data_IF_631271233080
#
_entry.id   IF_631271233080
#
_cell.length_a   1.000
_cell.length_b   1.000
_cell.length_c   1.000
_cell.angle_alpha   90.00
_cell.angle_beta   90.00
_cell.angle_gamma   90.00
#
_symmetry.space_group_name_H-M   'P 1'
#
loop_
_entity.id
_entity.type
_entity.pdbx_description
1 polymer ?
#
# COMPACT_ATOMS: atom_id res chain seq x y z
N UNK A 1 -1.42 -9.63 3.41
CA UNK A 1 -1.51 -8.07 3.14
C UNK A 1 -0.45 -8.11 1.80
N UNK A 2 -0.66 -7.20 0.44
CA UNK A 2 0.35 -7.16 -0.25
C UNK A 2 1.64 -6.80 0.35
N UNK A 3 3.02 -6.87 -0.11
CA UNK A 3 3.68 -5.59 0.24
C UNK A 3 4.63 -4.85 -0.59
N UNK A 4 4.53 -3.78 -0.70
CA UNK A 4 5.24 -2.86 -1.09
C UNK A 4 6.20 -3.45 -2.29
N UNK A 5 7.39 -4.17 -1.83
CA UNK A 5 7.95 -4.83 -3.11
C UNK A 5 7.31 -5.70 -3.98
N UNK A 6 5.86 -6.32 -3.26
CA UNK A 6 5.17 -6.85 -4.85
C UNK A 6 4.81 -6.06 -5.50
N UNK A 7 3.91 -4.93 -5.23
CA UNK A 7 3.94 -3.89 -6.17
C UNK A 7 4.74 -3.76 -7.12
N UNK A 8 6.30 -3.05 -6.63
CA UNK A 8 6.83 -2.87 -7.36
C UNK A 8 7.27 -3.94 -8.56
N UNK A 9 7.60 -4.92 -7.95
CA UNK A 9 7.25 -6.33 -8.98
C UNK A 9 6.20 -6.41 -9.74
N UNK A 10 4.79 -6.29 -9.63
CA UNK A 10 3.99 -6.18 -10.13
C UNK A 10 3.79 -4.85 -11.47
N UNK A 11 4.57 -3.71 -10.81
CA UNK A 11 4.45 -2.49 -11.81
C UNK A 11 5.36 -2.74 -12.48
N UNK A 12 6.47 -3.68 -12.89
CA UNK A 12 7.48 -3.67 -13.67
C UNK A 12 7.17 -4.64 -14.64
N UNK A 13 6.38 -6.15 -13.98
CA UNK A 13 5.99 -7.22 -14.94
C UNK A 13 4.91 -6.51 -15.83
N UNK A 14 4.23 -5.54 -15.68
CA UNK A 14 3.12 -5.32 -16.38
C UNK A 14 3.00 -4.79 -18.12
N UNK A 15 4.91 -4.31 -18.07
CA UNK A 15 5.04 -4.06 -19.43
C UNK A 15 5.48 -5.04 -20.32
N UNK A 16 5.28 -6.37 -19.92
CA UNK A 16 5.29 -7.57 -20.80
C UNK A 16 4.61 -7.97 -21.14
N UNK A 17 3.31 -7.54 -20.71
CA UNK A 17 1.48 -7.20 -21.67
C UNK A 17 2.03 -6.91 -23.23
N UNK A 18 2.65 -6.08 -23.45
CA UNK A 18 2.81 -5.38 -25.07
C UNK A 18 3.37 -6.10 -25.68
N UNK A 19 2.55 -6.84 -26.45
CA UNK A 19 2.32 -7.76 -27.57
C UNK A 19 3.34 -7.39 -28.59
N UNK A 20 3.40 -6.23 -28.75
CA UNK A 20 4.27 -5.67 -30.02
C UNK A 20 6.10 -5.57 -29.47
N UNK A 21 6.15 -5.42 -28.82
CA UNK A 21 7.51 -5.68 -27.63
C UNK A 21 8.19 -7.01 -27.20
N UNK A 22 7.09 -7.42 -27.51
CA UNK A 22 7.72 -8.81 -26.39
C UNK A 22 7.57 -10.23 -27.64
N UNK A 23 8.30 -11.14 -27.02
CA UNK A 23 8.41 -12.54 -27.84
C UNK A 23 7.47 -13.53 -27.44
N UNK A 24 7.39 -13.15 -25.97
CA UNK A 24 6.16 -13.99 -25.01
C UNK A 24 5.39 -12.87 -24.44
N UNK A 25 4.36 -12.50 -24.40
CA UNK A 25 3.83 -11.36 -23.63
C UNK A 25 3.05 -12.30 -22.90
N UNK A 26 2.88 -11.74 -21.28
CA UNK A 26 1.97 -11.80 -20.17
C UNK A 26 0.51 -11.94 -20.72
N UNK A 27 0.05 -13.57 -20.15
CA UNK A 27 -1.42 -13.82 -20.80
C UNK A 27 -1.92 -14.51 -19.34
N UNK A 28 -3.78 -14.56 -19.61
CA UNK A 28 -3.88 -15.11 -18.09
C UNK A 28 -3.67 -16.77 -18.18
N UNK A 29 -3.01 -16.61 -16.79
CA UNK A 29 -2.26 -17.97 -15.58
C UNK A 29 -1.22 -17.73 -16.37
N UNK A 30 -0.55 -16.51 -16.68
CA UNK A 30 0.89 -16.30 -16.42
C UNK A 30 1.33 -16.01 -14.44
N UNK A 31 2.36 -16.96 -14.39
CA UNK A 31 3.06 -16.15 -12.89
C UNK A 31 3.59 -14.92 -13.14
N UNK A 32 4.00 -13.86 -12.33
CA UNK A 32 4.00 -13.09 -12.17
C UNK A 32 4.79 -12.53 -10.36
N UNK A 33 5.35 -11.71 -10.69
CA UNK A 33 6.03 -10.83 -9.35
C UNK A 33 6.88 -11.85 -8.25
N UNK A 34 7.88 -12.30 -9.12
CA UNK A 34 8.65 -13.72 -8.65
C UNK A 34 7.51 -14.88 -8.61
N UNK A 35 6.79 -15.46 -9.11
CA UNK A 35 6.03 -16.80 -9.25
C UNK A 35 5.05 -16.45 -7.94
N UNK A 36 4.68 -15.44 -7.50
CA UNK A 36 4.05 -15.14 -6.47
C UNK A 36 2.42 -14.93 -6.65
N UNK A 37 2.47 -14.55 -7.44
CA UNK A 37 1.02 -13.93 -8.40
C UNK A 37 0.88 -14.76 -9.67
N UNK A 38 -0.73 -14.98 -10.00
CA UNK A 38 -0.96 -15.37 -11.26
C UNK A 38 -2.46 -14.20 -11.70
N UNK A 39 -1.95 -13.73 -12.87
CA UNK A 39 -2.99 -13.40 -14.12
C UNK A 39 -4.11 -14.07 -14.10
N UNK A 40 -5.48 -13.09 -13.77
CA UNK A 40 -6.38 -13.86 -13.47
C UNK A 40 -7.42 -13.93 -14.33
N UNK A 41 -6.97 -12.27 -15.28
CA UNK A 41 -7.90 -11.52 -16.46
C UNK A 41 -6.99 -11.72 -17.66
N UNK A 42 -7.36 -11.68 -18.97
CA UNK A 42 -6.62 -11.30 -20.20
C UNK A 42 -6.17 -10.04 -20.05
N UNK A 43 -4.76 -9.83 -20.11
CA UNK A 43 -4.48 -8.43 -20.17
C UNK A 43 -5.12 -7.47 -21.40
N UNK A 44 -5.06 -6.19 -20.79
CA UNK A 44 -5.60 -5.59 -22.07
C UNK A 44 -4.18 -4.76 -22.46
N UNK A 45 -4.17 -4.92 -23.91
CA UNK A 45 -3.19 -4.05 -24.69
C UNK A 45 -3.53 -3.65 -25.93
N UNK A 46 -4.17 -1.81 -25.45
CA UNK A 46 -5.12 -1.12 -26.11
C UNK A 46 -4.31 -0.55 -27.19
N UNK A 47 -4.03 -0.88 -28.41
CA UNK A 47 -3.32 -0.34 -29.23
C UNK A 47 -3.81 0.90 -30.40
N UNK A 48 -5.14 1.15 -29.79
CA UNK A 48 -5.88 2.70 -29.89
C UNK A 48 -5.34 3.54 -28.99
N UNK A 49 -5.28 3.87 -27.85
CA UNK A 49 -4.80 4.74 -26.95
C UNK A 49 -3.32 4.75 -25.99
N UNK A 50 -3.11 3.13 -26.66
CA UNK A 50 -1.76 2.99 -25.59
C UNK A 50 -2.00 2.22 -23.95
N UNK A 51 -3.00 2.10 -23.66
CA UNK A 51 -3.52 1.67 -22.07
C UNK A 51 -3.14 0.19 -22.22
N UNK A 52 -2.38 -0.44 -21.07
CA UNK A 52 -2.05 -1.56 -20.57
C UNK A 52 -2.01 -1.87 -19.60
N UNK A 53 -2.81 -2.76 -19.64
CA UNK A 53 -2.78 -3.46 -17.92
C UNK A 53 -2.98 -4.69 -17.94
N UNK A 54 -2.80 -5.27 -16.17
CA UNK A 54 -3.12 -7.01 -15.94
C UNK A 54 -3.78 -6.81 -14.34
N UNK A 55 -4.69 -7.72 -14.14
CA UNK A 55 -5.22 -8.30 -13.37
C UNK A 55 -4.49 -9.26 -12.61
N UNK A 56 -3.96 -9.39 -11.76
CA UNK A 56 -3.46 -10.41 -10.88
C UNK A 56 -3.86 -10.44 -9.45
N UNK A 57 -3.90 -11.63 -9.07
CA UNK A 57 -4.33 -12.22 -7.17
C UNK A 57 -2.87 -13.32 -7.41
N UNK A 58 -2.76 -12.84 -5.81
CA UNK A 58 -1.79 -13.84 -5.32
C UNK A 58 -2.32 -15.35 -5.38
N UNK A 59 -1.23 -15.88 -5.14
CA UNK A 59 -1.52 -17.78 -5.57
C UNK A 59 -2.01 -18.21 -4.19
N UNK A 60 -2.26 -19.11 -4.05
CA UNK A 60 -2.94 -19.63 -2.34
C UNK A 60 -1.72 -20.46 -2.27
N UNK A 61 -1.14 -20.08 -0.60
CA UNK A 61 -0.30 -20.95 -0.22
C UNK A 61 -0.81 -22.86 -0.69
N UNK A 62 0.55 -23.59 -0.49
CA UNK A 62 0.22 -24.80 -0.64
C UNK A 62 0.21 -25.16 -2.08
N UNK A 63 -0.17 -24.06 -3.10
CA UNK A 63 -0.91 -24.52 -4.59
C UNK A 63 0.28 -23.86 -5.70
N UNK A 64 0.26 -23.97 -6.83
CA UNK A 64 1.14 -23.80 -7.80
C UNK A 64 0.49 -22.45 -8.57
N UNK A 65 -0.68 -22.71 -8.63
CA UNK A 65 -1.01 -21.69 -9.41
C UNK A 65 -2.62 -21.11 -8.94
N UNK A 66 -3.19 -21.90 -7.64
CA UNK A 66 -4.40 -21.05 -7.24
C UNK A 66 -4.71 -19.82 -7.13
N UNK A 67 -5.03 -18.79 -7.55
CA UNK A 67 -5.85 -17.66 -7.05
C UNK A 67 -6.21 -17.52 -5.85
N UNK A 68 -6.04 -16.08 -5.13
CA UNK A 68 -6.44 -15.88 -4.17
C UNK A 68 -7.36 -14.93 -4.65
N UNK A 69 -8.83 -14.99 -4.78
CA UNK A 69 -9.30 -14.10 -5.40
C UNK A 69 -9.83 -13.22 -4.26
N UNK A 70 -9.61 -12.92 -2.98
CA UNK A 70 -10.40 -12.40 -2.10
C UNK A 70 -9.10 -10.68 -1.95
N UNK A 71 -8.17 -10.97 -2.53
CA UNK A 71 -7.51 -9.48 -3.00
C UNK A 71 -6.47 -9.49 -4.21
N UNK A 72 -6.65 -8.98 -4.65
CA UNK A 72 -6.63 -8.10 -6.27
C UNK A 72 -5.99 -6.60 -6.44
N UNK A 73 -4.95 -7.21 -7.49
CA UNK A 73 -4.03 -5.79 -7.94
C UNK A 73 -4.70 -5.67 -9.32
N UNK A 74 -4.83 -4.22 -9.67
CA UNK A 74 -5.16 -3.57 -11.29
C UNK A 74 -3.37 -3.36 -11.15
N UNK A 75 -2.76 -3.58 -12.21
CA UNK A 75 -1.21 -2.69 -12.52
C UNK A 75 -1.61 -2.22 -13.96
N UNK A 76 -1.37 -1.09 -14.14
CA UNK A 76 -1.03 -0.35 -15.33
C UNK A 76 0.36 0.01 -15.72
N UNK A 77 0.70 -0.25 -16.69
CA UNK A 77 2.06 -0.09 -17.58
C UNK A 77 2.06 1.64 -18.01
N UNK A 78 3.04 2.05 -17.62
CA UNK A 78 3.50 3.41 -17.82
C UNK A 78 3.60 3.68 -19.99
N UNK A 79 4.42 4.26 -19.95
CA UNK A 79 4.21 4.49 -21.72
C UNK A 79 5.75 3.47 -21.89
N UNK A 80 5.29 2.91 -22.97
CA UNK A 80 6.78 1.62 -23.50
C UNK A 80 7.79 2.64 -24.28
N UNK A 81 8.61 3.25 -23.80
CA UNK A 81 9.56 4.24 -24.43
C UNK A 81 10.96 3.49 -24.58
N UNK A 82 11.79 3.28 -25.29
CA UNK A 82 12.73 3.53 -25.48
C UNK A 82 13.88 4.80 -25.81
N UNK A 83 12.84 5.91 -26.10
CA UNK A 83 13.05 7.14 -26.38
C UNK A 83 12.33 8.10 -25.33
N UNK A 84 13.27 8.45 -24.63
CA UNK A 84 13.26 9.78 -23.32
C UNK A 84 11.80 11.04 -24.14
N UNK A 85 11.88 10.99 -25.15
CA UNK A 85 11.06 12.01 -25.74
C UNK A 85 9.42 11.27 -25.46
N UNK A 86 9.30 10.54 -25.90
CA UNK A 86 7.96 9.79 -25.56
C UNK A 86 7.07 10.11 -24.61
N UNK A 87 8.01 10.12 -23.46
CA UNK A 87 7.88 9.79 -21.88
C UNK A 87 7.35 11.31 -21.74
N UNK A 88 8.34 12.26 -21.93
CA UNK A 88 7.90 13.64 -22.21
C UNK A 88 6.61 14.27 -22.40
N UNK A 89 6.35 13.53 -23.78
CA UNK A 89 4.89 14.00 -24.51
C UNK A 89 3.72 13.34 -24.28
N UNK A 90 3.72 12.39 -23.56
CA UNK A 90 2.69 11.29 -22.70
C UNK A 90 2.41 11.71 -21.28
N UNK A 91 3.67 12.52 -20.71
CA UNK A 91 3.21 12.94 -19.33
C UNK A 91 2.70 14.56 -19.44
N UNK A 92 2.97 15.37 -20.85
CA UNK A 92 2.77 16.41 -21.13
C UNK A 92 0.96 16.26 -21.26
N UNK A 93 0.41 15.26 -21.51
CA UNK A 93 -1.10 14.68 -21.62
C UNK A 93 -1.42 14.75 -19.95
N UNK A 94 -1.05 13.84 -18.88
CA UNK A 94 -1.52 14.10 -18.18
C UNK A 94 -1.89 15.36 -17.08
N UNK A 95 -0.20 16.03 -17.54
CA UNK A 95 -0.63 17.67 -17.21
C UNK A 95 -1.63 18.48 -17.77
N UNK A 96 -2.00 18.59 -19.42
CA UNK A 96 -3.08 19.01 -19.73
C UNK A 96 -4.26 18.80 -18.80
N UNK A 97 -4.54 17.72 -18.23
CA UNK A 97 -6.00 17.22 -17.83
C UNK A 97 -6.80 16.66 -19.05
N UNK A 98 -6.68 16.64 -20.20
CA UNK A 98 -7.45 16.18 -21.34
C UNK A 98 -7.87 14.69 -20.86
N UNK A 99 -9.73 14.46 -21.01
CA UNK A 99 -10.31 13.49 -21.09
C UNK A 99 -10.32 12.68 -22.02
N UNK A 100 -9.72 13.66 -23.18
CA UNK A 100 -10.51 13.25 -24.54
C UNK A 100 -9.20 13.95 -25.64
N UNK A 101 -8.32 12.61 -26.18
CA UNK A 101 -7.28 13.19 -27.38
C UNK A 101 -7.63 13.62 -28.73
N UNK A 102 -6.97 14.71 -29.35
CA UNK A 102 -7.57 14.72 -30.76
C UNK A 102 -6.67 14.24 -31.73
N UNK A 103 -7.36 12.97 -32.27
CA UNK A 103 -6.83 11.60 -32.82
C UNK A 103 -6.35 12.38 -34.24
N UNK A 104 -6.72 13.71 -34.89
CA UNK A 104 -6.74 13.76 -35.78
C UNK A 104 -7.95 15.33 -36.44
N UNK A 105 -6.62 16.00 -36.37
CA UNK A 105 -7.26 17.59 -36.60
C UNK A 105 -8.24 17.53 -37.98
N UNK A 106 -8.18 16.84 -38.46
CA UNK A 106 -9.04 17.13 -39.95
C UNK A 106 -10.23 16.12 -40.05
N UNK A 107 -10.08 15.41 -38.96
CA UNK A 107 -11.17 14.56 -39.17
C UNK A 107 -12.39 15.02 -37.72
N UNK A 108 -11.95 15.70 -36.88
CA UNK A 108 -11.79 15.92 -35.88
C UNK A 108 -12.22 14.98 -34.72
N UNK A 109 -11.82 13.79 -34.85
CA UNK A 109 -11.95 12.17 -34.37
C UNK A 109 -11.44 12.44 -32.28
N UNK A 110 -11.58 12.18 -31.86
CA UNK A 110 -11.29 12.05 -30.68
C UNK A 110 -11.74 10.75 -29.98
N UNK A 111 -10.21 10.67 -29.19
CA UNK A 111 -9.99 9.06 -28.92
C UNK A 111 -9.89 9.35 -27.20
N UNK A 112 -10.60 8.20 -26.59
CA UNK A 112 -10.78 8.14 -25.14
C UNK A 112 -8.96 8.31 -24.34
N UNK A 113 -8.94 8.92 -23.51
CA UNK A 113 -7.70 8.77 -23.23
C UNK A 113 -7.60 7.54 -21.97
N UNK A 114 -6.14 7.28 -21.81
CA UNK A 114 -5.98 6.63 -20.81
C UNK A 114 -6.79 6.27 -19.89
N UNK A 115 -6.49 7.19 -19.02
CA UNK A 115 -7.36 7.37 -17.37
C UNK A 115 -8.65 7.26 -17.87
N UNK A 116 -9.39 7.45 -18.95
CA UNK A 116 -10.97 7.05 -19.15
C UNK A 116 -10.96 5.66 -19.18
N UNK A 117 -9.94 4.90 -19.94
CA UNK A 117 -10.12 3.54 -20.35
C UNK A 117 -9.25 3.05 -19.05
N UNK A 118 -8.73 3.24 -18.34
CA UNK A 118 -8.34 2.53 -17.06
C UNK A 118 -9.42 2.24 -16.35
N UNK A 119 -10.32 3.68 -16.04
CA UNK A 119 -11.57 3.39 -15.34
C UNK A 119 -12.63 2.65 -15.53
N UNK A 120 -13.23 2.87 -17.35
CA UNK A 120 -14.10 1.46 -17.76
C UNK A 120 -13.19 -0.01 -17.50
N UNK A 121 -12.59 -0.39 -17.39
CA UNK A 121 -11.60 -1.65 -17.10
C UNK A 121 -11.69 -1.59 -15.58
N UNK A 122 -11.12 -1.09 -14.71
CA UNK A 122 -11.47 -1.23 -13.17
C UNK A 122 -12.61 -1.35 -12.78
N UNK A 123 -13.87 -0.72 -13.24
CA UNK A 123 -15.38 -1.04 -13.34
C UNK A 123 -15.77 -2.40 -13.19
N UNK A 124 -15.67 -2.87 -14.57
CA UNK A 124 -15.92 -3.70 -15.31
C UNK A 124 -14.91 -5.49 -14.54
N UNK A 125 -13.95 -4.90 -13.97
CA UNK A 125 -13.11 -5.84 -13.05
C UNK A 125 -13.63 -5.76 -11.33
N UNK A 126 -14.01 -5.09 -11.01
CA UNK A 126 -14.96 -4.43 -9.86
C UNK A 126 -16.48 -5.39 -9.90
N UNK A 127 -16.80 -4.94 -11.02
CA UNK A 127 -17.79 -5.97 -11.02
C UNK A 127 -18.19 -7.16 -11.01
N UNK A 128 -16.92 -7.72 -11.83
CA UNK A 128 -16.59 -9.33 -11.83
C UNK A 128 -16.30 -9.51 -10.58
N UNK A 129 -15.67 -9.26 -9.53
CA UNK A 129 -15.33 -9.48 -8.64
C UNK A 129 -15.36 -8.62 -7.04
N UNK A 130 -16.69 -8.98 -7.16
CA UNK A 130 -18.11 -7.80 -6.06
C UNK A 130 -17.03 -7.89 -4.70
N UNK A 131 -16.92 -9.24 -3.90
CA UNK A 131 -16.18 -9.37 -2.63
C UNK A 131 -14.63 -9.05 -2.59
N UNK A 132 -14.03 -8.91 -3.36
CA UNK A 132 -12.57 -8.84 -3.43
C UNK A 132 -12.17 -7.27 -2.96
N UNK A 133 -11.11 -7.42 -2.29
CA UNK A 133 -10.59 -6.26 -1.90
C UNK A 133 -9.27 -5.79 -3.16
N UNK A 134 -9.69 -4.91 -3.84
CA UNK A 134 -9.02 -4.42 -5.36
C UNK A 134 -7.77 -3.05 -4.72
N UNK A 135 -6.70 -3.37 -5.24
CA UNK A 135 -5.56 -2.17 -4.96
C UNK A 135 -5.14 -1.89 -6.61
N UNK A 136 -4.42 -0.73 -6.63
CA UNK A 136 -4.02 -0.29 -8.11
C UNK A 136 -2.69 -0.54 -7.66
N UNK A 137 -1.48 -0.47 -9.02
CA UNK A 137 -0.08 0.03 -8.57
C UNK A 137 0.01 0.21 -10.20
N UNK A 138 1.54 0.59 -10.38
CA UNK A 138 1.81 1.29 -11.86
C UNK A 138 3.17 1.88 -11.64
N UNK A 139 3.70 2.13 -13.07
CA UNK A 139 5.13 3.20 -12.77
C UNK A 139 5.22 4.24 -13.70
N UNK A 140 5.60 4.99 -13.34
CA UNK A 140 5.28 6.41 -14.75
C UNK A 140 4.01 6.89 -14.74
N UNK A 141 3.51 7.03 -16.12
CA UNK A 141 2.30 7.31 -16.29
C UNK A 141 0.87 6.24 -16.10
N UNK A 142 1.34 5.24 -16.03
CA UNK A 142 0.71 3.67 -15.42
C UNK A 142 0.35 4.09 -13.84
N UNK A 143 1.43 4.87 -12.97
CA UNK A 143 0.87 5.36 -11.83
C UNK A 143 -0.09 6.66 -11.72
N UNK A 144 0.79 7.34 -12.83
CA UNK A 144 -0.61 8.28 -12.65
C UNK A 144 -2.48 7.74 -13.29
N UNK A 145 -2.41 6.71 -14.29
CA UNK A 145 -3.77 5.95 -13.91
C UNK A 145 -3.81 5.14 -12.84
N UNK A 146 -3.34 4.79 -12.27
CA UNK A 146 -3.70 4.11 -11.37
C UNK A 146 -4.10 4.40 -9.91
N UNK A 147 -3.48 5.93 -10.09
CA UNK A 147 -3.49 6.95 -8.66
C UNK A 147 -5.38 7.42 -9.27
N UNK A 148 -5.20 7.61 -10.25
CA UNK A 148 -6.81 8.10 -11.13
C UNK A 148 -7.93 7.12 -10.50
N UNK A 149 -7.48 5.83 -11.01
CA UNK A 149 -8.50 4.94 -10.67
C UNK A 149 -8.86 4.53 -9.26
N UNK A 150 -7.93 4.55 -8.38
CA UNK A 150 -7.54 4.31 -7.10
C UNK A 150 -8.93 5.56 -6.04
N UNK A 151 -8.52 6.77 -6.71
CA UNK A 151 -9.45 7.74 -6.51
C UNK A 151 -10.53 7.52 -6.66
N UNK A 152 -11.07 7.71 -7.82
CA UNK A 152 -12.13 7.25 -8.39
C UNK A 152 -13.17 5.99 -8.11
N UNK A 153 -12.41 5.15 -7.85
CA UNK A 153 -13.14 3.37 -7.03
C UNK A 153 -13.15 3.49 -5.43
N UNK A 154 -12.24 4.51 -4.99
CA UNK A 154 -12.07 4.32 -3.41
C UNK A 154 -11.60 3.32 -3.00
N UNK A 155 -10.60 3.26 -3.85
CA UNK A 155 -9.31 1.84 -3.67
C UNK A 155 -7.91 2.50 -3.09
N UNK A 156 -7.50 1.49 -2.79
CA UNK A 156 -5.59 2.27 -2.06
C UNK A 156 -5.11 1.53 -3.65
N UNK A 157 -3.56 2.49 -3.45
CA UNK A 157 -2.89 2.85 -4.42
C UNK A 157 -1.19 2.24 -3.88
N UNK A 158 -0.48 2.01 -4.44
CA UNK A 158 1.34 1.39 -4.09
C UNK A 158 1.69 1.64 -5.61
N UNK A 159 2.27 2.63 -5.98
CA UNK A 159 2.94 2.83 -7.11
C UNK A 159 4.35 3.92 -7.11
N UNK A 160 4.67 4.22 -8.11
CA UNK A 160 6.66 4.18 -8.04
C UNK A 160 6.46 5.83 -9.62
N UNK A 161 7.13 6.28 -9.07
CA UNK A 161 7.23 7.62 -9.99
C UNK A 161 6.52 8.37 -10.79
N UNK A 162 5.80 7.76 -10.51
CA UNK A 162 4.57 8.86 -11.21
C UNK A 162 4.24 10.13 -11.03
N UNK A 163 3.95 10.72 -12.28
CA UNK A 163 3.83 12.38 -12.15
C UNK A 163 2.06 12.70 -11.08
N UNK A 164 2.62 13.64 -11.21
CA UNK A 164 1.07 14.08 -9.79
C UNK A 164 -0.41 14.63 -10.86
N UNK A 165 -1.37 13.95 -10.27
CA UNK A 165 -2.62 13.85 -11.40
C UNK A 165 -3.56 14.90 -11.00
N UNK A 166 -3.23 16.32 -10.41
CA UNK A 166 -4.01 17.24 -9.49
C UNK A 166 -4.63 18.08 -11.16
N UNK A 167 -4.32 17.79 -12.42
CA UNK A 167 -4.79 18.69 -13.54
C UNK A 167 -5.80 17.45 -13.79
N UNK A 168 -6.22 16.29 -13.52
CA UNK A 168 -6.98 15.41 -14.00
C UNK A 168 -8.08 15.28 -12.83
N UNK A 169 -8.42 15.82 -12.28
CA UNK A 169 -9.09 15.78 -11.24
C UNK A 169 -10.24 17.46 -10.91
N UNK A 170 -10.53 17.23 -9.60
CA UNK A 170 -11.23 18.51 -9.25
C UNK A 170 -10.82 18.80 -7.67
N UNK A 171 -10.75 19.87 -7.86
CA UNK A 171 -10.46 20.56 -6.30
C UNK A 171 -10.60 19.67 -4.85
N UNK A 172 -11.84 19.39 -5.23
CA UNK A 172 -12.35 18.60 -3.71
C UNK A 172 -12.02 17.12 -3.67
N UNK A 173 -11.20 16.90 -5.04
CA UNK A 173 -10.78 15.28 -5.22
C UNK A 173 -9.53 15.35 -4.58
N UNK A 174 -8.80 16.85 -5.10
CA UNK A 174 -7.21 17.16 -4.49
C UNK A 174 -7.14 16.82 -2.68
N UNK A 175 -8.40 18.27 -2.47
CA UNK A 175 -7.92 18.23 -1.31
C UNK A 175 -8.58 16.60 -0.72
N UNK A 176 -9.26 15.98 -0.92
CA UNK A 176 -9.85 14.62 -0.56
C UNK A 176 -8.34 13.65 -0.20
N UNK A 177 -7.46 13.79 -1.26
CA UNK A 177 -6.43 12.89 -1.57
C UNK A 177 -4.93 13.74 -0.86
N UNK A 178 -5.13 14.88 -0.24
CA UNK A 178 -4.04 15.80 0.77
C UNK A 178 -4.50 15.11 1.82
N UNK A 179 -6.05 14.87 2.83
CA UNK A 179 -5.92 14.01 4.00
C UNK A 179 -5.72 12.98 3.87
N UNK A 180 -6.03 12.11 2.51
CA UNK A 180 -5.42 11.02 3.08
C UNK A 180 -4.16 9.97 2.30
N UNK A 181 -2.95 10.90 2.35
CA UNK A 181 -1.91 10.29 1.67
C UNK A 181 -1.49 9.15 2.09
N UNK A 182 -1.87 8.33 2.90
CA UNK A 182 -1.29 6.92 2.85
C UNK A 182 -2.22 6.16 2.64
N UNK A 183 -3.66 6.39 1.72
CA UNK A 183 -4.17 5.37 0.82
C UNK A 183 -3.14 5.81 -1.04
N UNK A 184 -3.05 7.12 -0.91
CA UNK A 184 -2.53 7.05 -2.34
C UNK A 184 -0.60 7.13 -2.36
N UNK A 185 -0.20 6.27 -2.52
CA UNK A 185 0.90 6.11 -2.09
C UNK A 185 2.13 5.86 -3.39
N UNK A 186 2.65 6.86 -3.76
CA UNK A 186 3.17 7.49 -5.10
C UNK A 186 5.15 7.17 -4.40
N UNK A 187 5.57 6.14 -4.41
CA UNK A 187 6.88 6.40 -3.64
C UNK A 187 7.88 7.34 -5.14
N UNK A 188 8.57 8.30 -5.14
CA UNK A 188 9.48 9.09 -6.04
C UNK A 188 10.44 9.26 -5.85
N UNK A 189 11.80 9.14 -6.42
CA UNK A 189 12.85 9.56 -6.06
C UNK A 189 13.21 11.18 -6.75
N UNK A 190 13.62 11.87 -5.58
CA UNK A 190 13.53 13.24 -5.84
C UNK A 190 14.42 13.80 -6.49
N UNK A 191 15.27 12.70 -7.30
CA UNK A 191 16.04 13.08 -8.48
C UNK A 191 15.03 12.70 -9.93
N UNK A 192 14.18 12.41 -9.61
CA UNK A 192 13.59 11.54 -10.97
C UNK A 192 13.01 12.93 -11.50
N UNK A 193 13.11 12.90 -12.60
CA UNK A 193 12.94 14.27 -13.84
C UNK A 193 11.14 13.98 -14.28
N UNK A 194 10.97 12.84 -14.18
CA UNK A 194 9.65 12.53 -15.06
C UNK A 194 8.37 12.50 -13.76
N UNK A 195 8.87 11.39 -12.77
CA UNK A 195 7.93 11.47 -11.60
C UNK A 195 7.31 13.08 -11.30
N UNK A 196 8.26 13.59 -11.04
CA UNK A 196 8.14 15.17 -10.50
C UNK A 196 8.04 16.42 -11.14
N UNK A 197 7.86 16.24 -12.95
CA UNK A 197 7.23 16.96 -13.68
C UNK A 197 6.04 17.83 -13.73
N UNK A 198 5.09 17.23 -12.92
CA UNK A 198 3.78 17.65 -12.63
C UNK A 198 3.40 18.43 -11.06
N UNK A 199 4.92 18.11 -10.19
CA UNK A 199 4.82 18.58 -8.74
C UNK A 199 4.29 17.89 -8.06
N UNK A 200 3.64 18.17 -7.08
CA UNK A 200 3.08 17.24 -5.73
C UNK A 200 2.25 17.88 -5.03
N UNK A 201 0.88 18.53 -5.76
CA UNK A 201 -0.59 19.16 -5.28
C UNK A 201 -1.03 18.62 -4.75
N UNK A 202 -1.57 17.05 -5.57
CA UNK A 202 -2.11 16.10 -4.35
C UNK A 202 -1.68 15.31 -3.13
N UNK A 203 -0.37 15.86 -2.44
CA UNK A 203 0.90 15.55 -1.51
C UNK A 203 0.48 13.79 -1.63
N UNK A 204 0.53 12.86 -2.47
CA UNK A 204 1.11 11.69 -2.50
C UNK A 204 2.08 11.05 -3.29
N UNK A 205 3.29 11.88 -3.28
CA UNK A 205 4.46 11.58 -3.51
C UNK A 205 4.99 11.66 -1.44
N UNK A 206 6.13 10.92 -2.12
CA UNK A 206 6.75 9.93 -0.73
C UNK A 206 7.92 10.03 -1.58
N UNK A 207 8.37 10.89 -0.94
CA UNK A 207 10.15 10.73 -1.45
C UNK A 207 10.79 9.99 -1.03
N UNK A 208 12.27 9.94 -2.04
CA UNK A 208 13.25 8.96 -1.47
C UNK A 208 14.68 9.53 -2.26
N UNK A 209 15.03 9.37 -1.33
CA UNK A 209 16.32 10.68 -1.27
C UNK A 209 17.87 9.47 -1.82
N UNK A 210 17.65 8.46 -2.80
CA UNK A 210 18.81 7.65 -2.89
C UNK A 210 19.62 7.96 -4.17
N UNK A 211 20.57 8.47 -3.81
CA UNK A 211 21.17 9.47 -4.61
C UNK A 211 22.57 8.62 -5.46
N UNK A 212 23.09 7.81 -4.68
CA UNK A 212 24.30 7.19 -4.81
C UNK A 212 24.06 6.09 -6.08
N UNK A 213 24.72 6.03 -6.88
CA UNK A 213 24.89 5.48 -8.37
C UNK A 213 24.03 5.84 -9.07
N UNK A 214 23.31 7.08 -9.02
CA UNK A 214 22.01 7.79 -9.79
C UNK A 214 22.85 8.63 -10.51
N UNK A 215 23.27 8.61 -11.73
CA UNK A 215 23.50 9.44 -12.87
C UNK A 215 22.41 10.30 -13.97
N UNK A 216 21.79 11.31 -13.59
CA UNK A 216 20.73 11.62 -14.20
C UNK A 216 19.15 11.47 -13.99
N UNK A 217 18.15 12.45 -14.08
CA UNK A 217 17.00 12.39 -13.80
C UNK A 217 16.27 10.69 -14.74
N UNK A 218 16.60 10.03 -15.89
CA UNK A 218 16.12 8.73 -15.97
C UNK A 218 16.35 7.91 -15.64
N UNK A 219 17.50 7.48 -15.06
CA UNK A 219 18.33 6.39 -14.30
C UNK A 219 17.00 6.80 -12.91
N UNK A 220 17.26 7.69 -12.15
CA UNK A 220 16.04 8.11 -10.89
C UNK A 220 14.85 7.38 -11.29
N UNK A 221 14.44 7.73 -12.70
CA UNK A 221 12.94 6.91 -12.86
C UNK A 221 12.83 5.59 -12.98
N UNK A 222 13.85 4.66 -12.97
CA UNK A 222 13.67 3.04 -12.89
C UNK A 222 13.23 2.16 -11.71
N UNK A 223 12.19 1.57 -11.71
CA UNK A 223 12.24 0.92 -10.83
C UNK A 223 13.03 -0.37 -9.91
N UNK A 224 14.71 0.06 -10.61
CA UNK A 224 15.64 -0.97 -9.73
C UNK A 224 15.98 -0.37 -8.91
N UNK A 225 15.73 1.23 -8.28
CA UNK A 225 16.25 1.98 -7.85
C UNK A 225 15.37 1.74 -6.15
N UNK A 226 14.50 0.97 -5.73
CA UNK A 226 14.09 1.03 -4.82
C UNK A 226 14.86 0.09 -3.94
N UNK A 227 14.77 0.07 -2.77
CA UNK A 227 15.54 -0.82 -1.66
C UNK A 227 14.35 -1.38 -0.37
N UNK A 228 14.05 -2.06 -0.09
CA UNK A 228 13.38 -3.06 0.74
C UNK A 228 13.78 -3.82 1.75
N UNK A 229 12.98 -3.85 2.61
CA UNK A 229 13.63 -4.89 4.00
C UNK A 229 12.89 -6.36 3.90
N UNK A 230 12.99 -6.83 4.82
CA UNK A 230 12.84 -8.48 4.69
C UNK A 230 11.26 -8.60 4.58
N UNK A 231 10.59 -7.77 5.29
CA UNK A 231 8.98 -7.87 5.00
C UNK A 231 8.65 -7.44 3.52
N UNK A 232 9.16 -6.55 2.97
CA UNK A 232 8.75 -6.01 1.76
C UNK A 232 8.51 -4.56 1.80
N UNK A 233 9.17 -3.79 2.93
CA UNK A 233 8.45 -2.37 3.18
C UNK A 233 9.65 -1.64 2.70
N UNK A 234 9.20 -0.40 1.46
CA UNK A 234 10.62 0.58 1.18
C UNK A 234 11.26 0.93 2.10
N UNK A 235 12.35 1.01 2.03
CA UNK A 235 13.26 1.21 3.14
C UNK A 235 14.34 2.40 2.57
N UNK A 236 14.66 3.61 3.47
CA UNK A 236 16.07 4.45 3.20
C UNK A 236 17.77 3.38 2.91
N UNK A 237 18.12 4.72 2.83
CA UNK A 237 19.84 3.90 2.63
C UNK A 237 20.36 3.81 3.83
N UNK A 238 19.65 3.61 4.81
CA UNK A 238 20.12 3.21 6.38
C UNK A 238 19.66 1.52 6.62
N UNK A 239 18.07 1.54 5.93
CA UNK A 239 17.52 0.78 6.02
C UNK A 239 15.96 0.90 7.21
N UNK A 240 16.15 2.56 7.14
CA UNK A 240 14.94 2.19 7.79
C UNK A 240 13.48 2.79 6.82
N UNK A 241 12.36 2.20 7.64
CA UNK A 241 11.00 2.00 6.66
C UNK A 241 10.99 3.56 6.46
N UNK A 242 10.45 3.85 4.98
CA UNK A 242 10.10 5.09 5.05
C UNK A 242 8.28 5.39 5.24
N UNK A 243 7.63 4.72 5.43
CA UNK A 243 5.87 4.72 5.87
C UNK A 243 5.84 3.88 7.00
N UNK A 244 5.14 4.25 7.71
CA UNK A 244 4.69 3.69 9.25
C UNK A 244 3.95 2.75 8.69
N UNK A 245 4.11 1.27 9.75
CA UNK A 245 2.91 0.24 9.31
C UNK A 245 1.78 0.48 9.87
N UNK A 246 1.58 1.18 10.82
CA UNK A 246 0.64 1.69 11.94
C UNK A 246 -0.23 2.67 11.36
N UNK A 247 0.42 3.58 10.27
CA UNK A 247 -0.59 4.35 9.92
C UNK A 247 -1.38 3.88 8.22
N UNK A 248 -0.49 3.20 8.10
CA UNK A 248 -0.99 1.72 6.91
C UNK A 248 -2.54 0.87 7.05
N UNK A 249 -2.37 0.41 8.28
CA UNK A 249 -3.27 0.01 9.05
C UNK A 249 -4.39 0.61 9.07
N UNK A 250 -4.15 1.73 9.59
CA UNK A 250 -4.89 3.07 9.54
C UNK A 250 -6.18 3.14 8.65
N UNK A 251 -5.00 3.46 7.60
CA UNK A 251 -5.79 4.19 6.20
C UNK A 251 -6.52 2.84 5.42
N UNK A 252 -6.16 1.49 5.81
CA UNK A 252 -6.59 0.22 4.87
C UNK A 252 -8.20 0.09 6.02
N UNK A 253 -8.12 0.71 7.14
CA UNK A 253 -9.34 0.83 7.60
C UNK A 253 -10.19 1.52 7.18
N UNK A 254 -10.29 2.88 7.00
CA UNK A 254 -10.27 4.00 6.49
C UNK A 254 -11.44 4.07 4.96
N UNK A 255 -10.88 2.93 4.27
CA UNK A 255 -10.74 2.93 2.86
C UNK A 255 -11.97 1.93 2.65
N UNK A 256 -11.65 1.04 3.85
CA UNK A 256 -12.75 -0.06 4.03
C UNK A 256 -13.94 0.62 4.39
N UNK A 257 -13.90 1.40 5.55
CA UNK A 257 -15.07 2.06 5.79
C UNK A 257 -15.49 2.84 4.82
N UNK A 258 -15.04 4.05 3.78
CA UNK A 258 -15.32 4.80 2.75
C UNK A 258 -15.81 4.01 1.85
N UNK A 259 -15.54 2.30 1.32
CA UNK A 259 -16.57 1.76 0.41
C UNK A 259 -18.12 1.09 1.14
N UNK A 260 -17.49 0.85 2.16
CA UNK A 260 -19.10 0.96 3.16
C UNK A 260 -19.90 2.07 3.22
N UNK A 261 -19.51 3.35 2.99
CA UNK A 261 -20.40 4.50 3.02
C UNK A 261 -20.80 4.91 1.59
N UNK A 262 -19.73 4.87 0.75
CA UNK A 262 -19.95 4.85 -0.97
C UNK A 262 -21.45 3.81 -1.18
N UNK A 263 -20.90 2.43 -0.84
CA UNK A 263 -22.43 1.00 -0.92
C UNK A 263 -23.78 2.01 -0.44
N UNK A 264 -24.15 2.17 0.83
CA UNK A 264 -24.63 3.02 2.04
C UNK A 264 -25.63 4.05 0.93
N UNK A 265 -24.87 5.33 -0.01
CA UNK A 265 -24.83 6.21 -0.30
C UNK A 265 -25.79 5.66 -2.25
N UNK A 266 -25.25 4.45 -2.63
CA UNK A 266 -25.47 4.68 -3.94
C UNK A 266 -27.06 3.87 -3.78
N UNK A 267 -27.04 2.56 -2.62
CA UNK A 267 -28.53 2.30 -2.23
C UNK A 267 -29.44 3.67 -1.89
N UNK A 268 -29.42 4.22 -0.87
CA UNK A 268 -30.15 5.22 -0.96
C UNK A 268 -30.93 5.83 -1.86
N UNK A 269 -30.58 5.29 -2.98
CA UNK A 269 -31.32 6.28 -4.20
C UNK A 269 -32.52 5.24 -5.02
N UNK A 270 -32.32 3.93 -3.90
CA UNK A 270 -33.77 3.07 -4.20
C UNK A 270 -34.18 3.32 -2.99
N UNK A 271 -33.92 3.77 -1.59
CA UNK A 271 -34.93 3.76 -0.68
C UNK A 271 -34.13 2.56 0.17
N UNK A 272 -33.11 2.65 0.71
CA UNK A 272 -32.93 1.62 2.16
C UNK A 272 -33.40 1.04 2.81
N UNK A 273 -34.57 -0.25 3.27
CA UNK A 273 -35.06 -0.94 3.57
C UNK A 273 -34.40 -0.64 5.26
N UNK A 274 -34.96 -0.85 6.72
CA UNK A 274 -34.29 -0.82 7.70
C UNK A 274 -32.81 -2.26 7.63
N UNK A 275 -33.29 -3.52 7.20
CA UNK A 275 -32.60 -4.12 7.71
C UNK A 275 -31.28 -3.87 6.42
N UNK A 276 -31.53 -3.21 5.79
CA UNK A 276 -29.73 -2.96 4.44
C UNK A 276 -29.05 -2.11 5.59
N UNK A 277 -29.67 -1.18 6.21
CA UNK A 277 -29.24 -0.12 7.50
C UNK A 277 -28.54 -0.72 8.05
N UNK A 278 -29.29 -1.68 8.46
CA UNK A 278 -28.52 -2.77 10.17
C UNK A 278 -27.42 -3.55 9.41
N UNK A 279 -27.60 -4.02 8.52
CA UNK A 279 -26.40 -5.09 7.99
C UNK A 279 -25.62 -4.15 7.60
N UNK A 280 -25.61 -3.38 7.10
CA UNK A 280 -24.43 -1.79 6.23
C UNK A 280 -23.48 -1.20 7.81
N UNK A 281 -24.14 -1.18 8.71
CA UNK A 281 -23.80 -0.20 9.49
C UNK A 281 -23.64 -1.95 10.87
N UNK A 282 -23.79 -2.92 10.78
CA UNK A 282 -23.07 -3.92 10.79
C UNK A 282 -21.54 -4.37 10.81
N UNK A 283 -22.02 -4.33 9.29
CA UNK A 283 -20.14 -4.62 8.30
C UNK A 283 -19.46 -3.72 8.76
N UNK A 284 -19.79 -2.41 8.45
CA UNK A 284 -19.10 -0.66 9.15
C UNK A 284 -18.01 -1.08 10.88
N UNK A 285 -19.05 -1.73 11.58
CA UNK A 285 -18.72 -1.74 12.93
C UNK A 285 -17.31 -3.06 13.28
N UNK A 286 -17.33 -3.87 12.19
CA UNK A 286 -16.85 -5.15 12.11
C UNK A 286 -15.76 -4.67 11.20
N UNK A 287 -15.57 -3.82 10.45
CA UNK A 287 -14.25 -3.08 10.11
C UNK A 287 -13.90 -2.33 10.94
N UNK A 288 -14.23 -1.68 11.24
CA UNK A 288 -13.61 -0.46 12.50
C UNK A 288 -13.01 -1.70 14.01
N UNK A 289 -14.05 -2.33 13.92
CA UNK A 289 -13.28 -3.07 15.07
C UNK A 289 -11.95 -4.11 14.64
N UNK A 290 -11.51 -4.24 13.43
CA UNK A 290 -11.16 -5.23 12.95
C UNK A 290 -9.74 -4.48 12.44
N UNK A 291 -9.59 -3.21 12.64
CA UNK A 291 -8.47 -2.24 11.76
C UNK A 291 -8.24 -1.50 13.37
N UNK A 292 -8.85 -1.79 14.39
CA UNK A 292 -8.36 -1.14 15.67
C UNK A 292 -6.99 -2.52 15.95
N UNK A 293 -8.01 -3.41 15.88
CA UNK A 293 -6.79 -4.92 16.45
C UNK A 293 -5.73 -5.11 15.04
N UNK A 294 -5.80 -4.50 13.85
CA UNK A 294 -4.83 -4.81 13.31
C UNK A 294 -3.34 -3.58 12.96
N UNK A 295 -4.28 -2.40 13.70
CA UNK A 295 -3.07 -1.61 14.03
C UNK A 295 -2.47 -1.88 15.32
N UNK A 296 -3.09 -2.07 16.26
CA UNK A 296 -2.50 -2.79 17.75
C UNK A 296 -1.49 -3.59 17.22
N UNK A 297 -1.80 -4.45 16.51
CA UNK A 297 -0.77 -5.71 16.33
C UNK A 297 0.74 -5.47 15.60
N UNK A 298 0.16 -4.59 14.56
CA UNK A 298 1.91 -3.57 13.52
C UNK A 298 2.46 -3.02 14.85
N UNK A 299 1.56 -2.03 15.79
CA UNK A 299 1.99 -1.44 16.67
C UNK A 299 3.48 -1.98 17.53
N UNK A 300 2.45 -3.69 17.75
CA UNK A 300 3.01 -4.25 18.67
C UNK A 300 4.56 -4.67 18.04
N UNK A 301 4.29 -5.47 16.97
CA UNK A 301 5.48 -5.86 16.27
C UNK A 301 6.85 -4.46 16.12
N UNK A 302 6.45 -3.47 15.35
CA UNK A 302 6.98 -2.36 15.95
C UNK A 302 7.61 -2.21 16.57
N UNK A 303 7.25 -2.16 18.06
CA UNK A 303 7.69 -2.08 19.44
C UNK A 303 8.59 -3.48 20.05
N UNK A 304 8.32 -4.40 19.47
CA UNK A 304 9.35 -5.27 19.71
C UNK A 304 10.34 -5.77 18.62
N UNK A 305 10.31 -5.01 17.41
CA UNK A 305 11.53 -4.87 16.91
C UNK A 305 12.38 -3.57 17.26
N UNK A 306 11.76 -2.61 17.26
CA UNK A 306 12.94 -1.52 18.44
C UNK A 306 13.54 -1.69 19.52
N UNK A 307 12.63 -2.85 20.28
CA UNK A 307 13.28 -3.20 21.76
C UNK A 307 14.36 -4.47 21.68
N UNK A 308 14.05 -5.38 20.61
CA UNK A 308 15.02 -6.23 20.07
C UNK A 308 16.62 -5.33 19.77
N UNK A 309 16.56 -4.60 19.37
CA UNK A 309 17.65 -3.14 18.36
C UNK A 309 18.10 -2.55 19.40
N UNK A 310 17.43 -1.78 20.40
CA UNK A 310 17.76 -1.14 21.14
C UNK A 310 18.70 -1.75 22.25
N UNK A 311 18.36 -3.49 22.97
CA UNK A 311 19.03 -4.45 23.38
C UNK A 311 20.09 -4.55 23.03
N UNK A 312 20.35 -4.87 21.43
CA UNK A 312 21.28 -5.26 21.07
C UNK A 312 22.17 -4.30 20.72
N UNK A 313 21.72 -2.95 20.31
CA UNK A 313 22.82 -2.06 20.50
C UNK A 313 23.64 -1.74 21.84
N UNK A 314 22.66 -1.92 23.15
CA UNK A 314 23.01 -1.62 24.58
C UNK A 314 24.49 -2.79 24.81
N UNK A 315 23.95 -4.14 24.10
CA UNK A 315 25.12 -5.41 24.28
C UNK A 315 26.39 -4.63 23.25
N UNK A 316 25.99 -4.26 22.22
CA UNK A 316 27.53 -3.98 21.75
C UNK A 316 28.11 -2.77 22.82
N UNK A 317 27.72 -1.53 22.67
CA UNK A 317 28.19 -0.74 23.59
C UNK A 317 29.09 -1.42 24.84
N UNK A 318 27.86 -2.12 25.67
CA UNK A 318 28.89 -3.07 26.90
C UNK A 318 30.01 -3.61 26.74
N UNK A 319 30.00 -4.61 25.25
CA UNK A 319 31.00 -4.99 24.66
C UNK A 319 31.90 -4.38 24.41
N UNK A 320 32.22 -2.83 23.87
CA UNK A 320 32.69 -2.01 23.61
C UNK A 320 33.44 -1.30 24.73
N UNK A 321 32.71 -0.81 25.56
CA UNK A 321 32.81 -0.34 27.02
C UNK A 321 34.00 -1.10 27.59
N UNK A 322 34.08 -2.26 28.27
CA UNK A 322 34.49 -3.49 28.45
C UNK A 322 36.29 -3.79 27.84
N UNK A 323 36.16 -3.31 27.23
CA UNK A 323 37.41 -3.63 26.17
C UNK A 323 38.52 -2.61 26.79
N UNK A 324 39.59 -3.13 26.57
CA UNK A 324 40.90 -2.16 27.21
C UNK A 324 41.10 -0.83 26.08
N UNK A 325 41.28 0.18 26.70
CA UNK A 325 41.26 1.26 25.87
C UNK A 325 42.89 1.65 25.26
N UNK A 326 43.12 1.77 24.28
CA UNK A 326 43.98 1.77 23.24
C UNK A 326 45.33 2.26 23.62
N UNK A 327 46.63 1.96 24.01
CA UNK A 327 47.75 2.45 24.97
C UNK A 327 47.89 2.36 26.10
N UNK A 328 46.86 1.51 26.63
CA UNK A 328 46.95 1.24 28.51
C UNK A 328 47.54 -0.22 28.39
N UNK A 329 48.82 0.11 29.02
CA UNK A 329 48.99 -1.25 29.37
C UNK A 329 49.40 -1.39 30.94
N UNK A 330 49.33 -0.71 31.74
CA UNK A 330 49.29 -0.74 33.33
C UNK A 330 48.12 -1.31 34.41
N UNK A 331 47.08 -0.95 33.32
CA UNK A 331 45.52 -2.09 34.00
C UNK A 331 45.52 -3.30 33.40
N UNK A 332 45.04 -3.75 34.62
CA UNK A 332 44.60 -4.83 34.62
C UNK A 332 42.89 -5.12 33.85
N UNK A 333 41.94 -5.85 32.98
CA UNK A 333 40.46 -6.42 33.11
C UNK A 333 40.02 -6.11 33.95
N UNK A 334 40.20 -6.84 35.43
CA UNK A 334 39.35 -6.57 36.28
C UNK A 334 39.40 -5.18 37.04
N UNK A 335 40.51 -4.38 37.51
CA UNK A 335 40.97 -2.95 37.46
C UNK A 335 40.04 -2.02 36.63
N UNK A 336 40.28 -2.11 34.98
CA UNK A 336 38.89 -1.67 34.48
C UNK A 336 37.51 -1.31 34.38
N UNK A 337 37.59 -3.00 35.09
CA UNK A 337 35.79 -3.18 35.08
C UNK A 337 35.50 -2.73 37.00
N UNK A 338 36.59 -2.51 37.43
CA UNK A 338 36.00 -2.06 39.32
C UNK A 338 35.62 -0.33 38.97
N UNK A 339 36.77 0.44 37.87
CA UNK A 339 36.86 1.86 37.66
C UNK A 339 35.91 2.09 37.37
N UNK A 340 34.90 0.94 36.25
CA UNK A 340 33.80 1.71 35.61
C UNK A 340 32.33 0.92 36.47
N UNK A 341 32.54 0.42 37.36
CA UNK A 341 31.26 -0.36 38.09
C UNK A 341 31.36 1.04 39.30
N UNK A 342 32.98 1.36 39.80
CA UNK A 342 32.45 2.67 40.88
C UNK A 342 31.71 3.85 40.33
N UNK A 343 31.89 4.19 38.36
CA UNK A 343 31.14 4.69 38.17
C UNK A 343 29.84 4.30 37.72
N UNK A 344 29.27 3.61 38.48
CA UNK A 344 28.09 3.05 37.79
C UNK A 344 28.09 2.69 36.40
N UNK A 345 29.09 2.70 35.56
CA UNK A 345 28.80 2.10 33.90
C UNK A 345 29.04 0.21 34.36
N UNK A 346 27.85 -0.59 34.98
CA UNK A 346 27.48 -2.06 34.40
C UNK A 346 26.67 -2.37 33.38
N UNK A 347 27.06 -4.03 33.29
CA UNK A 347 25.98 -4.43 32.27
C UNK A 347 24.63 -4.17 32.53
N UNK A 348 23.92 -4.09 34.07
CA UNK A 348 22.87 -4.03 34.31
C UNK A 348 22.52 -2.36 34.15
N UNK A 349 23.20 -1.51 34.40
CA UNK A 349 22.97 -0.42 33.97
C UNK A 349 22.73 0.20 32.45
N UNK A 350 23.82 -0.43 31.49
CA UNK A 350 23.26 -0.68 30.23
C UNK A 350 22.33 -1.32 29.63
N UNK A 351 23.04 -2.74 29.74
CA UNK A 351 21.85 -4.01 28.86
C UNK A 351 20.48 -4.10 29.51
N UNK A 352 20.93 -4.52 30.94
CA UNK A 352 19.36 -5.29 31.69
C UNK A 352 18.84 -3.90 32.17
N UNK A 353 18.79 -2.62 32.34
CA UNK A 353 17.75 -1.59 32.14
C UNK A 353 17.18 -1.03 31.36
N UNK A 354 17.69 -1.44 30.39
CA UNK A 354 17.01 -0.79 28.96
C UNK A 354 16.42 -2.05 28.46
N UNK A 355 16.48 -3.31 28.55
CA UNK A 355 16.05 -4.74 28.37
C UNK A 355 14.68 -4.43 29.34
N UNK A 356 14.59 -4.75 30.29
CA UNK A 356 13.73 -4.23 31.39
C UNK A 356 12.76 -2.61 31.30
N UNK A 357 13.15 -1.48 30.70
CA UNK A 357 12.17 -0.95 29.98
C UNK A 357 12.05 -0.97 29.17
N UNK A 358 12.18 -1.84 28.00
CA UNK A 358 11.57 -2.32 27.09
C UNK A 358 10.26 -3.54 26.88
N UNK A 359 11.02 -3.81 27.47
CA UNK A 359 9.98 -5.03 28.16
C UNK A 359 8.67 -4.84 28.79
N UNK A 360 8.85 -3.31 29.72
CA UNK A 360 7.29 -2.65 29.74
C UNK A 360 6.66 -2.33 29.23
N UNK A 361 7.19 -1.91 27.83
CA UNK A 361 6.40 -1.44 26.60
C UNK A 361 6.21 -2.71 25.96
N UNK A 362 6.68 -3.38 25.83
CA UNK A 362 5.67 -4.74 24.77
C UNK A 362 4.85 -5.05 25.69
N UNK A 363 4.85 -5.39 26.82
CA UNK A 363 3.90 -6.03 27.67
C UNK A 363 2.71 -5.15 27.51
N UNK A 364 2.84 -3.80 27.52
CA UNK A 364 1.47 -2.76 27.54
C UNK A 364 0.88 -2.69 26.23
N UNK A 365 1.96 -2.50 25.41
CA UNK A 365 1.77 -3.18 24.25
C UNK A 365 0.86 -4.49 23.83
N UNK A 366 0.96 -5.29 24.71
CA UNK A 366 0.29 -6.62 24.59
C UNK A 366 -1.24 -6.54 25.26
N UNK A 367 -1.20 -5.86 26.09
CA UNK A 367 -2.19 -5.55 26.63
C UNK A 367 -3.68 -4.71 25.75
N UNK A 368 -2.64 -3.97 25.07
CA UNK A 368 -3.51 -3.21 24.26
C UNK A 368 -4.11 -3.94 23.20
N UNK A 369 -3.52 -4.63 22.69
CA UNK A 369 -3.58 -5.69 21.55
C UNK A 369 -4.82 -6.55 22.22
N UNK A 370 -4.62 -7.07 23.42
CA UNK A 370 -6.00 -8.24 23.71
C UNK A 370 -7.19 -7.30 24.25
N UNK A 371 -6.95 -5.94 24.24
CA UNK A 371 -7.86 -5.18 24.80
C UNK A 371 -8.78 -5.01 23.39
N UNK A 372 -8.30 -4.81 22.39
CA UNK A 372 -9.27 -4.86 21.01
C UNK A 372 -9.55 -5.79 20.29
N UNK A 373 -8.55 -6.89 20.61
CA UNK A 373 -9.38 -8.62 20.28
C UNK A 373 -10.39 -8.73 20.80
N UNK A 374 -10.62 -8.20 22.42
CA UNK A 374 -11.84 -8.93 23.38
C UNK A 374 -12.91 -7.47 22.49
N UNK A 375 -12.64 -6.29 22.55
CA UNK A 375 -13.36 -5.08 21.58
C UNK A 375 -14.46 -5.40 20.83
N UNK A 376 -13.43 -6.30 19.72
CA UNK A 376 -13.41 -7.17 18.49
C UNK A 376 -14.49 -8.02 18.44
N UNK A 377 -14.01 -8.66 19.61
CA UNK A 377 -15.15 -9.95 19.60
C UNK A 377 -16.18 -9.31 20.09
N UNK A 378 -16.28 -8.61 21.16
CA UNK A 378 -17.91 -8.28 21.59
C UNK A 378 -18.95 -7.18 20.92
N UNK A 379 -18.12 -6.74 19.96
CA UNK A 379 -18.89 -5.77 18.66
C UNK A 379 -19.63 -7.25 17.88
N UNK A 380 -18.90 -7.71 17.50
CA UNK A 380 -19.09 -9.32 16.94
C UNK A 380 -19.64 -9.58 17.00
N UNK A 381 -20.00 -10.54 18.83
CA UNK A 381 -21.29 -10.74 19.17
C UNK A 381 -22.50 -9.92 19.40
N UNK A 382 -22.50 -8.99 19.75
CA UNK A 382 -23.42 -7.90 19.32
C UNK A 382 -23.92 -7.74 18.13
N UNK A 383 -23.41 -7.69 17.11
CA UNK A 383 -23.62 -7.67 15.69
C UNK A 383 -24.86 -8.96 15.32
N UNK A 384 -24.26 -9.95 15.69
CA UNK A 384 -24.64 -10.93 15.37
C UNK A 384 -25.69 -11.43 16.08
N UNK A 385 -25.97 -10.86 17.39
CA UNK A 385 -27.54 -11.07 17.80
C UNK A 385 -28.19 -10.42 17.34
N UNK A 386 -28.00 -9.01 16.91
CA UNK A 386 -29.20 -7.90 16.67
C UNK A 386 -29.70 -8.25 14.97
N UNK A 387 -28.86 -9.14 13.82
CA UNK A 387 -29.02 -9.71 12.59
C UNK A 387 -29.54 -11.00 13.15
N UNK A 388 -29.80 -11.62 13.93
CA UNK A 388 -30.64 -12.76 14.38
C UNK A 388 -31.55 -12.46 14.96
N UNK A 389 -32.05 -11.70 15.83
CA UNK A 389 -33.09 -10.68 16.19
C UNK A 389 -34.02 -10.06 15.12
N UNK A 390 -33.47 -9.36 13.75
CA UNK A 390 -33.60 -8.55 13.21
C UNK A 390 -34.75 -10.17 11.91
N UNK A 391 -33.36 -11.18 12.14
CA UNK A 391 -34.21 -12.48 11.33
C UNK A 391 -35.31 -13.09 11.71
N UNK A 392 -35.08 -12.77 12.96
CA UNK A 392 -36.43 -13.61 13.61
C UNK A 392 -37.91 -13.02 13.86
N UNK A 393 -37.63 -11.41 13.87
CA UNK A 393 -38.79 -10.61 13.64
C UNK A 393 -39.29 -10.63 12.67
N UNK A 394 -38.75 -10.87 11.52
CA UNK A 394 -38.56 -11.54 9.71
C UNK A 394 -39.59 -12.40 9.44
N UNK A 395 -39.37 -13.05 10.40
CA UNK A 395 -39.89 -14.17 10.11
C UNK A 395 -41.49 -14.47 10.69
N UNK A 396 -41.58 -13.69 12.60
CA UNK A 396 -42.48 -13.57 13.05
C UNK A 396 -43.71 -12.87 11.89
N UNK A 397 -43.03 -11.35 11.13
CA UNK A 397 -43.68 -11.01 10.40
C UNK A 397 -44.73 -11.94 9.70
N UNK A 398 -43.80 -12.57 8.57
CA UNK A 398 -44.72 -13.45 7.55
C UNK A 398 -45.62 -14.49 7.98
N UNK A 399 -45.18 -14.67 9.31
CA UNK A 399 -46.16 -15.92 9.47
C UNK A 399 -47.70 -15.17 10.44
N UNK A 400 -47.55 -13.72 10.50
CA UNK A 400 -48.23 -12.78 10.81
C UNK A 400 -49.48 -12.59 9.55
N UNK A 401 -48.73 -12.73 8.33
CA UNK A 401 -49.62 -12.44 6.85
C UNK A 401 -50.06 -13.47 6.35
N UNK A 402 -50.04 -14.84 7.15
CA UNK A 402 -50.18 -16.05 6.05
C UNK A 402 -51.28 -16.66 6.93
#
# INVERSE_FOLDING_TARGET
MISEKDYRYIADDVYDVDRTKRNNPISKNSTVAKDKYIVIEPPIDNTSNGMQAMVVAPIKEGTTAEPDTSEIVIAYAGTNSGDGLDIATDVEMVAGGDTYLLADSTTKTFRKSQGKTALEYAQKISSKYPNSEITTTGHSLGESEALYVALKMGWMNVGYNGPDIHNMISDDEIDYMKSHPEQFRNYRNTLDGIGNITGNETKTAIYYDKVEGIYGPLKAHGLANWSFNKEGQVVDENGKEITDGMVLSLAQTTVKTFQINKRKQQMTKGGLSSNEKIFLDAEQATVIASGLVSTAETALEEIKSSAKAAVEEAEELWNTTKSMPFGITELTEAELAEAYAEGGVTYESIVTKTDTHFDKKVAKAEELVTTYTTLKSDIQSGVETMLSKDSELAGDFKAWEA
#
